data_IF_167750750394
#
_entry.id   IF_167750750394
#
_cell.length_a   1.000
_cell.length_b   1.000
_cell.length_c   1.000
_cell.angle_alpha   90.00
_cell.angle_beta   90.00
_cell.angle_gamma   90.00
#
_symmetry.space_group_name_H-M   'P 1'
#
loop_
_entity.id
_entity.type
_entity.pdbx_description
1 polymer ?
#
# COMPACT_ATOMS: atom_id res chain seq x y z
N UNK A 1 22.27 3.66 5.47
CA UNK A 1 20.50 3.41 4.92
C UNK A 1 20.03 4.95 5.20
N UNK A 2 19.47 5.44 4.55
CA UNK A 2 19.23 7.27 4.67
C UNK A 2 17.76 7.15 5.07
N UNK A 3 16.90 5.98 4.66
CA UNK A 3 15.79 6.08 5.56
C UNK A 3 15.70 5.97 7.76
N UNK A 4 16.66 5.25 7.77
CA UNK A 4 16.56 5.11 9.60
C UNK A 4 18.04 5.78 9.76
N UNK A 5 18.75 6.50 9.27
CA UNK A 5 19.97 6.70 9.89
C UNK A 5 19.28 8.03 10.33
N UNK A 6 19.83 8.63 11.69
CA UNK A 6 19.29 9.32 12.65
C UNK A 6 19.85 11.08 12.02
N UNK A 7 19.64 12.36 12.09
CA UNK A 7 20.48 13.19 11.78
C UNK A 7 20.79 14.02 13.25
N UNK A 8 22.41 13.58 12.58
CA UNK A 8 23.25 14.49 13.36
C UNK A 8 24.22 16.28 13.37
N UNK A 9 24.06 16.81 14.04
CA UNK A 9 24.39 17.87 13.86
C UNK A 9 25.80 17.58 13.14
N UNK A 10 26.01 18.87 12.26
CA UNK A 10 27.18 18.98 11.09
C UNK A 10 27.49 17.66 10.17
N UNK A 11 26.26 17.02 9.66
CA UNK A 11 26.37 16.19 8.99
C UNK A 11 25.96 16.83 7.16
N UNK A 12 26.89 15.81 6.56
CA UNK A 12 26.91 16.44 5.01
C UNK A 12 26.33 15.14 4.55
N UNK A 13 25.65 15.54 3.33
CA UNK A 13 25.08 14.19 2.59
C UNK A 13 25.38 14.26 1.30
N UNK A 14 26.16 13.57 1.13
CA UNK A 14 26.29 13.10 -0.64
C UNK A 14 25.44 12.02 -1.36
N UNK A 15 24.44 12.63 -2.57
CA UNK A 15 23.43 11.89 -2.95
C UNK A 15 24.31 11.58 -4.35
N UNK A 16 25.18 11.86 -4.99
CA UNK A 16 25.61 11.74 -6.44
C UNK A 16 26.58 11.63 -6.49
N UNK A 17 27.55 10.91 -5.76
CA UNK A 17 28.88 10.45 -5.81
C UNK A 17 28.93 9.32 -6.92
N UNK A 18 29.72 8.89 -7.34
CA UNK A 18 30.16 7.30 -7.86
C UNK A 18 30.20 6.44 -7.42
N UNK A 19 30.48 6.28 -6.66
CA UNK A 19 30.08 5.50 -5.15
C UNK A 19 28.65 5.22 -5.02
N UNK A 20 27.63 6.05 -4.82
CA UNK A 20 26.17 6.07 -4.40
C UNK A 20 25.67 5.78 -5.99
N UNK A 21 25.98 6.11 -6.73
CA UNK A 21 25.33 5.74 -8.17
C UNK A 21 25.42 4.83 -8.71
N UNK A 22 26.75 3.64 -8.82
CA UNK A 22 27.02 2.65 -8.33
C UNK A 22 26.35 1.52 -7.31
N UNK A 23 26.39 1.93 -6.58
CA UNK A 23 25.51 1.24 -5.91
C UNK A 23 24.23 0.99 -5.82
N UNK A 24 23.22 2.12 -6.52
CA UNK A 24 22.38 1.81 -7.14
C UNK A 24 21.77 1.41 -7.97
N UNK A 25 22.82 1.56 -9.22
CA UNK A 25 22.98 0.83 -10.12
C UNK A 25 22.54 -1.02 -9.71
N UNK A 26 23.82 -1.25 -8.79
CA UNK A 26 23.86 -2.62 -8.46
C UNK A 26 22.11 -3.33 -7.70
N UNK A 27 21.55 -2.26 -6.92
CA UNK A 27 20.24 -2.36 -6.30
C UNK A 27 19.22 -2.93 -7.41
N UNK A 28 19.06 -1.89 -8.36
CA UNK A 28 17.80 -1.70 -9.94
C UNK A 28 18.51 -2.64 -10.61
N UNK A 29 19.84 -3.34 -10.39
CA UNK A 29 19.81 -4.45 -11.06
C UNK A 29 19.39 -5.85 -10.44
N UNK A 30 19.67 -6.09 -8.75
CA UNK A 30 18.94 -6.83 -8.02
C UNK A 30 17.42 -6.97 -8.35
N UNK A 31 16.58 -5.87 -7.83
CA UNK A 31 15.17 -5.64 -8.31
C UNK A 31 15.11 -6.09 -9.95
N UNK A 32 15.48 -6.03 -11.02
CA UNK A 32 15.38 -6.17 -12.41
C UNK A 32 15.15 -8.33 -12.54
N UNK A 33 16.58 -8.23 -11.66
CA UNK A 33 16.31 -9.74 -11.45
C UNK A 33 15.34 -10.48 -11.01
N UNK A 34 14.08 -10.03 -10.25
CA UNK A 34 13.72 -10.70 -9.38
C UNK A 34 12.11 -9.78 -10.11
N UNK A 35 12.43 -8.91 -10.81
CA UNK A 35 10.62 -8.70 -11.52
C UNK A 35 11.02 -8.29 -12.81
N UNK A 36 11.63 -9.13 -13.75
CA UNK A 36 12.09 -8.75 -15.47
C UNK A 36 10.88 -8.27 -16.21
N UNK A 37 9.40 -7.98 -15.85
CA UNK A 37 8.33 -7.69 -16.89
C UNK A 37 7.78 -6.88 -15.92
N UNK A 38 7.81 -6.37 -14.71
CA UNK A 38 7.69 -4.94 -14.00
C UNK A 38 8.11 -3.66 -14.76
N UNK A 39 6.89 -2.89 -14.81
CA UNK A 39 6.99 -1.58 -15.82
C UNK A 39 7.51 -0.36 -15.24
N UNK A 40 7.64 -0.36 -13.55
CA UNK A 40 7.90 0.59 -12.39
C UNK A 40 9.50 0.20 -12.25
N UNK A 41 9.85 -1.29 -12.56
CA UNK A 41 10.85 -1.80 -12.44
C UNK A 41 11.88 -1.23 -13.32
N UNK A 42 11.59 -1.48 -14.66
CA UNK A 42 12.31 -1.08 -16.41
C UNK A 42 12.37 0.25 -15.88
N UNK A 43 11.25 1.27 -15.38
CA UNK A 43 11.66 2.38 -15.59
C UNK A 43 12.64 2.81 -14.70
N UNK A 44 12.53 2.47 -13.24
CA UNK A 44 13.94 2.95 -13.39
C UNK A 44 15.16 2.32 -13.52
N UNK A 45 15.55 1.37 -14.10
CA UNK A 45 16.16 0.78 -15.19
C UNK A 45 16.75 1.41 -15.66
N UNK A 46 15.94 2.36 -17.00
CA UNK A 46 16.18 3.24 -17.58
C UNK A 46 16.75 4.60 -16.96
N UNK A 47 16.05 4.72 -15.65
CA UNK A 47 17.04 6.31 -15.31
C UNK A 47 18.00 6.14 -14.68
N UNK A 48 18.32 4.87 -14.23
CA UNK A 48 20.08 4.14 -13.53
C UNK A 48 21.05 3.88 -14.61
N UNK A 49 20.82 3.68 -16.22
CA UNK A 49 21.20 2.77 -17.14
C UNK A 49 21.63 1.86 -16.97
N UNK A 50 20.74 0.75 -16.43
CA UNK A 50 20.93 -0.42 -15.86
C UNK A 50 20.29 -1.72 -16.67
N UNK A 51 21.24 -2.38 -17.74
CA UNK A 51 20.63 -3.85 -18.17
C UNK A 51 20.78 -4.88 -17.64
N UNK A 52 19.58 -5.89 -17.60
CA UNK A 52 19.82 -7.19 -16.69
C UNK A 52 20.92 -7.91 -18.17
N UNK A 53 21.39 -9.18 -17.31
CA UNK A 53 22.01 -10.01 -18.77
C UNK A 53 20.82 -11.15 -18.90
N UNK A 54 20.39 -11.09 -20.27
CA UNK A 54 19.93 -11.98 -20.73
C UNK A 54 19.18 -13.53 -19.59
N UNK A 55 20.68 -14.35 -19.82
CA UNK A 55 20.72 -15.38 -18.95
C UNK A 55 20.21 -15.31 -17.68
N UNK A 56 19.99 -14.13 -17.03
CA UNK A 56 19.40 -14.42 -15.40
C UNK A 56 18.02 -13.78 -15.35
N UNK A 57 17.13 -13.61 -17.11
CA UNK A 57 15.46 -12.85 -16.66
C UNK A 57 14.69 -14.04 -16.74
N UNK A 58 15.35 -15.30 -17.02
CA UNK A 58 14.36 -16.67 -16.97
C UNK A 58 13.71 -17.05 -15.37
N UNK A 59 13.85 -16.60 -14.28
CA UNK A 59 14.08 -16.86 -13.12
C UNK A 59 12.26 -16.59 -12.47
N UNK A 60 11.18 -15.85 -12.74
CA UNK A 60 10.50 -16.04 -12.74
C UNK A 60 9.08 -14.55 -13.40
N UNK A 61 8.59 -15.01 -14.48
CA UNK A 61 8.26 -13.91 -15.35
C UNK A 61 7.00 -13.65 -14.89
N UNK A 62 6.15 -14.20 -13.88
CA UNK A 62 5.19 -13.90 -13.04
C UNK A 62 5.28 -12.92 -12.15
N UNK A 63 6.48 -12.81 -11.14
CA UNK A 63 6.83 -12.00 -9.98
C UNK A 63 6.55 -10.82 -10.00
N UNK A 64 5.43 -9.58 -9.56
CA UNK A 64 5.89 -8.41 -9.64
C UNK A 64 6.27 -8.02 -8.47
N UNK A 65 6.67 -8.52 -7.12
CA UNK A 65 6.59 -8.22 -6.02
C UNK A 65 8.29 -8.07 -5.47
N UNK A 66 8.91 -6.59 -5.44
CA UNK A 66 10.26 -6.63 -4.58
C UNK A 66 10.35 -6.78 -3.54
N UNK A 67 9.31 -7.01 -2.86
CA UNK A 67 9.84 -7.68 -1.17
C UNK A 67 10.08 -6.10 -0.22
N UNK A 68 9.41 -5.25 -1.06
CA UNK A 68 10.14 -4.17 0.04
C UNK A 68 8.97 -3.82 1.32
N UNK A 69 8.01 -5.16 1.69
CA UNK A 69 7.53 -4.83 2.68
C UNK A 69 6.82 -3.22 3.05
N UNK A 70 5.99 -2.37 2.46
CA UNK A 70 5.34 -1.28 2.78
C UNK A 70 3.95 -1.79 2.81
N UNK A 71 2.80 -2.98 2.16
CA UNK A 71 1.77 -3.72 2.28
C UNK A 71 2.19 -4.18 3.99
N UNK A 72 2.87 -5.22 4.25
CA UNK A 72 2.94 -5.65 5.56
C UNK A 72 2.60 -4.68 6.49
N UNK A 73 3.80 -3.54 6.60
CA UNK A 73 3.92 -2.41 7.31
C UNK A 73 2.29 -1.48 7.71
N UNK A 74 1.80 -1.51 6.25
CA UNK A 74 0.77 -0.63 6.00
C UNK A 74 -0.59 -1.51 7.04
N UNK A 75 -0.57 -2.36 6.52
CA UNK A 75 -1.41 -3.76 7.17
C UNK A 75 -1.20 -3.80 9.05
N UNK A 76 -0.20 -3.58 9.58
CA UNK A 76 -0.11 -3.56 10.81
C UNK A 76 -0.12 -1.92 11.31
N UNK A 77 0.14 -0.95 10.80
CA UNK A 77 -0.26 0.18 11.53
C UNK A 77 -1.54 0.46 11.58
N UNK A 78 -2.59 -0.35 10.48
CA UNK A 78 -3.66 -0.07 10.67
C UNK A 78 -4.60 -0.83 11.63
N UNK A 79 -3.57 -2.19 12.30
CA UNK A 79 -4.01 -2.68 13.52
C UNK A 79 -4.72 -4.09 12.63
N UNK A 80 -4.51 -4.41 12.06
CA UNK A 80 -5.44 -5.42 11.21
C UNK A 80 -3.82 -6.87 11.26
N UNK A 81 -3.12 -6.71 10.46
CA UNK A 81 -1.86 -7.36 10.50
C UNK A 81 -2.50 -8.78 9.77
N UNK A 82 -3.47 -8.85 9.15
CA UNK A 82 -3.69 -9.73 8.00
C UNK A 82 -2.60 -10.29 7.18
N UNK A 83 -1.45 -9.93 6.74
CA UNK A 83 -0.71 -10.03 5.59
C UNK A 83 1.11 -10.11 6.42
N UNK A 84 1.66 -10.93 5.88
CA UNK A 84 3.27 -11.15 6.31
C UNK A 84 4.04 -11.45 5.69
N UNK A 85 5.56 -11.61 5.91
CA UNK A 85 6.44 -11.72 5.06
C UNK A 85 6.92 -12.97 5.32
N UNK A 86 6.68 -14.28 4.72
CA UNK A 86 6.68 -15.67 4.49
C UNK A 86 7.70 -16.48 3.99
N UNK A 87 8.50 -17.14 4.64
CA UNK A 87 9.70 -18.23 4.02
C UNK A 87 10.65 -17.53 4.16
N UNK A 88 11.52 -18.08 3.90
CA UNK A 88 12.79 -17.44 3.63
C UNK A 88 14.00 -17.75 2.32
N UNK A 89 14.95 -16.58 2.39
CA UNK A 89 15.71 -17.34 1.04
C UNK A 89 15.20 -16.68 -0.11
N UNK A 90 15.09 -17.46 -0.92
CA UNK A 90 14.60 -16.76 -2.34
C UNK A 90 13.58 -17.31 -2.80
N UNK A 91 12.76 -18.17 -1.75
CA UNK A 91 11.24 -18.06 -1.55
C UNK A 91 10.41 -17.62 -0.73
N UNK A 92 10.93 -16.80 -0.16
CA UNK A 92 10.63 -15.51 0.13
C UNK A 92 9.33 -14.63 -0.41
N UNK A 93 7.99 -14.34 0.04
CA UNK A 93 7.04 -14.07 -0.32
C UNK A 93 6.08 -13.59 0.38
N UNK A 94 5.38 -12.28 0.22
CA UNK A 94 4.59 -11.79 0.59
C UNK A 94 3.25 -12.91 1.04
N UNK A 95 2.36 -13.02 1.80
CA UNK A 95 1.02 -13.66 2.08
C UNK A 95 0.21 -13.65 3.42
N UNK A 96 -0.97 -14.33 2.91
CA UNK A 96 -1.79 -14.20 4.44
C UNK A 96 -1.51 -15.53 4.97
N UNK A 97 -2.28 -15.88 6.27
CA UNK A 97 -1.53 -16.99 7.01
C UNK A 97 -1.93 -18.57 6.27
N UNK A 98 -1.39 -19.29 6.24
CA UNK A 98 -1.80 -20.73 5.21
C UNK A 98 -1.55 -20.22 3.89
N UNK A 99 -1.40 -19.55 3.02
CA UNK A 99 -1.64 -18.64 1.70
C UNK A 99 -3.59 -18.67 2.09
N UNK A 100 -4.50 -18.57 2.73
CA UNK A 100 -5.74 -18.61 2.93
C UNK A 100 -6.31 -17.26 3.24
N UNK A 101 -7.41 -17.14 2.96
CA UNK A 101 -8.26 -15.76 2.86
C UNK A 101 -8.18 -15.56 4.83
N UNK A 102 -7.40 -14.41 5.00
CA UNK A 102 -7.11 -14.04 6.49
C UNK A 102 -8.72 -13.89 6.92
N UNK A 103 -9.24 -13.92 7.84
CA UNK A 103 -10.24 -13.61 8.88
C UNK A 103 -10.02 -11.83 9.13
N UNK A 104 -8.64 -11.63 9.63
CA UNK A 104 -8.33 -10.22 10.27
C UNK A 104 -8.35 -9.25 8.85
N UNK A 105 -7.97 -9.48 7.92
CA UNK A 105 -8.35 -8.79 6.65
C UNK A 105 -9.39 -8.06 6.66
N UNK A 106 -9.64 -7.13 6.67
CA UNK A 106 -11.11 -6.03 6.30
C UNK A 106 -11.14 -5.11 4.88
N UNK A 107 -10.16 -6.19 4.29
CA UNK A 107 -11.02 -5.45 2.91
C UNK A 107 -10.38 -4.10 2.72
N UNK A 108 -9.93 -3.14 3.35
CA UNK A 108 -9.20 -1.85 3.47
C UNK A 108 -8.61 -1.18 1.88
N UNK A 109 -7.69 -2.24 1.33
CA UNK A 109 -7.14 -2.19 0.04
C UNK A 109 -6.14 -1.07 0.33
N UNK A 110 -5.62 -0.52 1.57
CA UNK A 110 -4.55 -0.03 1.78
C UNK A 110 -2.79 -0.54 1.53
N UNK A 111 -2.54 -2.04 1.65
CA UNK A 111 -1.52 -2.68 0.87
C UNK A 111 -1.39 -2.90 -0.48
N UNK A 112 -2.47 -2.83 -1.27
CA UNK A 112 -2.73 -2.95 -2.69
C UNK A 112 -2.10 -0.72 -2.83
N UNK A 113 -2.68 -0.30 -2.00
CA UNK A 113 -2.48 1.22 -2.47
C UNK A 113 -0.85 2.04 -2.18
N UNK A 114 -0.20 1.10 -1.35
CA UNK A 114 1.15 1.53 -1.08
C UNK A 114 2.26 0.55 -1.39
N UNK A 115 1.56 -0.22 -2.99
CA UNK A 115 2.79 -1.02 -3.48
C UNK A 115 3.09 -0.50 -4.44
N UNK A 116 4.45 -0.30 -4.41
CA UNK A 116 4.87 0.37 -5.74
C UNK A 116 4.87 -0.33 -7.01
N UNK A 117 4.57 -1.25 -7.04
CA UNK A 117 5.22 -2.25 -8.47
C UNK A 117 3.52 -2.79 -8.94
N UNK A 118 2.32 -2.73 -7.95
CA UNK A 118 1.05 -2.78 -8.51
C UNK A 118 0.76 -4.22 -7.94
N UNK A 119 1.61 -5.20 -7.39
CA UNK A 119 1.93 -6.60 -7.63
C UNK A 119 0.71 -7.18 -6.33
N UNK A 120 0.19 -6.22 -5.79
CA UNK A 120 -0.96 -7.12 -5.61
C UNK A 120 -2.66 -6.50 -5.73
N UNK A 121 -2.91 -7.70 -6.37
CA UNK A 121 -4.21 -7.76 -6.74
C UNK A 121 -5.29 -7.05 -6.27
N UNK A 122 -6.30 -5.97 -6.31
CA UNK A 122 -7.39 -5.96 -5.70
C UNK A 122 -8.29 -5.14 -7.21
N UNK A 123 -9.95 -6.22 -7.22
CA UNK A 123 -10.40 -5.84 -7.93
C UNK A 123 -11.86 -5.39 -7.39
N UNK A 124 -12.78 -4.28 -7.83
CA UNK A 124 -13.77 -3.60 -7.12
C UNK A 124 -14.67 -4.13 -8.47
N UNK A 125 -15.41 -4.54 -8.50
CA UNK A 125 -17.30 -4.73 -9.33
C UNK A 125 -18.30 -5.52 -8.36
N UNK A 126 -19.82 -3.74 -8.79
CA UNK A 126 -20.74 -4.59 -8.59
C UNK A 126 -20.99 -4.41 -7.09
N UNK A 127 -20.00 -3.22 -6.21
CA UNK A 127 -20.59 -3.22 -4.97
C UNK A 127 -19.52 -4.58 -4.22
N UNK A 128 -18.66 -5.39 -5.01
CA UNK A 128 -17.61 -6.03 -3.91
C UNK A 128 -16.36 -5.72 -4.79
N UNK A 129 -15.87 -5.82 -3.22
CA UNK A 129 -14.13 -6.00 -3.36
C UNK A 129 -13.36 -6.82 -3.00
N UNK A 130 -12.62 -8.00 -3.98
CA UNK A 130 -11.64 -9.13 -3.81
C UNK A 130 -10.51 -8.82 -3.86
N UNK A 131 -9.98 -9.15 -2.82
CA UNK A 131 -8.51 -8.93 -2.25
C UNK A 131 -7.83 -10.03 -1.09
N UNK A 132 -6.58 -10.70 -1.67
CA UNK A 132 -6.20 -11.55 -0.73
C UNK A 132 -7.22 -13.11 -0.71
N UNK A 133 -7.49 -13.19 -1.99
CA UNK A 133 -8.85 -14.59 -1.60
C UNK A 133 -9.87 -14.26 -1.00
N UNK A 134 -10.00 -12.79 -0.98
CA UNK A 134 -11.47 -12.46 0.21
C UNK A 134 -12.13 -11.91 -0.47
N UNK A 135 -13.46 -11.71 -0.79
CA UNK A 135 -14.42 -10.69 -1.01
C UNK A 135 -15.31 -10.25 0.23
N UNK A 136 -15.71 -9.08 -0.15
CA UNK A 136 -15.93 -7.83 0.29
C UNK A 136 -17.34 -6.83 0.25
N UNK A 137 -17.97 -7.09 1.13
CA UNK A 137 -19.26 -6.04 0.66
C UNK A 137 -18.94 -4.25 0.83
N UNK A 138 -19.29 -3.57 -0.10
CA UNK A 138 -18.99 -2.05 0.17
C UNK A 138 -20.06 -1.60 0.32
N UNK A 139 -20.03 -0.44 1.25
CA UNK A 139 -20.80 0.41 1.66
C UNK A 139 -20.93 1.63 1.15
N UNK A 140 -22.38 2.11 0.27
CA UNK A 140 -22.17 3.05 -0.07
C UNK A 140 -22.11 4.65 1.01
N UNK A 141 -22.08 5.38 0.52
CA UNK A 141 -22.01 6.88 1.44
C UNK A 141 -23.52 7.55 1.77
N UNK A 142 -23.93 7.40 2.22
CA UNK A 142 -25.46 8.50 2.87
C UNK A 142 -25.74 9.47 2.19
N UNK A 143 -24.82 10.12 1.58
CA UNK A 143 -24.94 11.38 1.23
C UNK A 143 -24.85 11.81 0.08
N UNK A 144 -23.76 10.86 -1.00
CA UNK A 144 -23.67 10.92 -2.44
C UNK A 144 -23.79 9.86 -3.08
N UNK A 145 -24.22 8.06 -2.17
CA UNK A 145 -24.22 7.05 -2.63
C UNK A 145 -23.07 6.21 -3.49
N UNK A 146 -21.82 6.94 -3.36
CA UNK A 146 -21.03 6.15 -3.94
C UNK A 146 -20.14 5.91 -3.09
N UNK A 147 -19.62 3.77 -3.37
CA UNK A 147 -19.12 2.98 -2.71
C UNK A 147 -17.50 3.62 -2.07
N UNK A 148 -17.17 3.49 -0.75
CA UNK A 148 -16.31 3.97 -0.27
C UNK A 148 -15.01 2.71 0.43
N UNK A 149 -15.94 1.94 1.08
CA UNK A 149 -15.25 1.29 2.48
C UNK A 149 -16.11 -0.24 2.33
N UNK A 150 -15.12 -0.95 2.79
CA UNK A 150 -16.18 -2.39 3.64
C UNK A 150 -16.99 -2.09 4.90
N UNK A 151 -17.62 -2.97 5.03
CA UNK A 151 -18.36 -3.15 5.98
C UNK A 151 -17.87 -3.01 7.03
N UNK A 152 -16.92 -4.82 6.92
CA UNK A 152 -15.58 -5.04 7.57
C UNK A 152 -14.66 -4.00 8.24
N UNK A 153 -14.47 -3.18 7.73
CA UNK A 153 -13.47 -1.78 7.75
C UNK A 153 -14.27 -0.68 8.40
N UNK A 154 -15.69 -1.09 8.27
CA UNK A 154 -16.40 -0.04 8.93
C UNK A 154 -16.67 -0.02 10.27
N UNK A 155 -17.28 -1.43 10.89
CA UNK A 155 -16.90 -1.87 12.04
C UNK A 155 -16.20 -2.09 12.81
N UNK A 156 -14.58 -2.54 12.07
CA UNK A 156 -13.22 -2.06 12.35
C UNK A 156 -13.07 -0.78 13.23
N UNK A 157 -13.53 -0.09 12.35
CA UNK A 157 -13.41 1.87 12.71
C UNK A 157 -14.55 2.29 14.02
N UNK A 158 -15.57 1.87 14.01
CA UNK A 158 -16.63 2.03 14.81
C UNK A 158 -16.61 1.47 16.26
N UNK A 159 -15.55 0.58 16.00
CA UNK A 159 -15.43 -0.19 17.49
C UNK A 159 -13.99 0.11 17.64
N UNK A 160 -13.13 0.70 17.05
CA UNK A 160 -11.55 1.51 17.58
C UNK A 160 -12.25 3.21 18.05
N UNK A 161 -13.09 3.54 17.49
CA UNK A 161 -13.69 4.89 17.94
C UNK A 161 -14.40 5.06 18.79
N UNK A 162 -15.31 4.01 19.41
CA UNK A 162 -16.48 3.73 20.16
C UNK A 162 -17.48 4.34 19.91
N UNK A 163 -17.72 4.75 18.75
CA UNK A 163 -18.66 5.93 17.77
C UNK A 163 -19.95 4.77 17.36
N UNK A 164 -21.12 4.91 17.73
CA UNK A 164 -22.31 4.40 17.62
C UNK A 164 -22.73 5.94 16.29
N UNK A 165 -21.92 4.96 15.13
CA UNK A 165 -22.21 6.09 13.76
C UNK A 165 -23.23 6.62 12.91
N UNK A 166 -24.55 6.95 13.20
CA UNK A 166 -25.52 6.67 12.29
C UNK A 166 -25.22 6.98 10.89
N UNK A 167 -24.17 7.55 11.03
CA UNK A 167 -24.07 8.55 9.25
C UNK A 167 -22.74 8.00 9.01
N UNK A 168 -22.68 7.01 8.05
CA UNK A 168 -21.73 6.67 7.16
C UNK A 168 -21.63 7.48 6.17
N UNK A 169 -20.58 8.76 6.27
CA UNK A 169 -19.94 9.53 5.20
C UNK A 169 -18.74 9.41 4.11
N UNK A 170 -18.64 9.19 2.85
CA UNK A 170 -17.11 8.83 2.13
C UNK A 170 -16.64 10.42 2.87
N UNK A 171 -14.74 10.15 2.67
CA UNK A 171 -13.95 11.33 3.11
C UNK A 171 -14.38 12.78 2.68
N UNK A 172 -14.89 12.71 1.20
CA UNK A 172 -15.07 13.47 0.35
C UNK A 172 -16.53 14.82 1.24
N UNK A 173 -17.49 13.42 1.54
CA UNK A 173 -18.57 13.80 1.84
C UNK A 173 -18.86 14.62 3.62
N UNK A 174 -17.75 14.06 4.17
CA UNK A 174 -17.31 14.20 5.46
C UNK A 174 -16.58 15.89 5.49
N UNK A 175 -15.60 15.83 4.85
CA UNK A 175 -14.77 17.17 4.93
C UNK A 175 -16.08 18.16 4.76
N UNK A 176 -16.78 18.00 3.71
CA UNK A 176 -18.00 18.63 3.25
C UNK A 176 -18.75 19.35 4.68
N UNK A 177 -19.56 18.31 5.20
CA UNK A 177 -19.99 18.76 6.04
C UNK A 177 -19.38 19.64 6.80
N UNK A 178 -18.01 19.04 7.28
CA UNK A 178 -17.02 19.91 8.51
C UNK A 178 -17.01 21.31 7.76
N UNK A 179 -16.86 21.52 6.78
CA UNK A 179 -16.82 22.91 6.49
C UNK A 179 -18.01 23.84 6.08
N UNK A 180 -19.37 23.01 6.26
CA UNK A 180 -21.03 23.68 6.34
C UNK A 180 -21.19 24.50 8.13
N UNK A 181 -20.48 23.51 8.83
CA UNK A 181 -20.44 23.15 9.77
C UNK A 181 -19.97 24.50 10.81
N UNK A 182 -18.58 24.62 10.04
CA UNK A 182 -17.92 25.56 9.99
C UNK A 182 -17.95 27.02 9.81
N UNK A 183 -18.40 26.80 8.93
CA UNK A 183 -19.45 28.23 7.73
C UNK A 183 -20.39 28.82 9.11
N UNK A 184 -21.38 27.72 9.55
CA UNK A 184 -22.73 28.41 10.35
C UNK A 184 -21.93 29.18 11.47
N UNK A 185 -20.88 27.82 12.39
CA UNK A 185 -20.38 28.82 13.38
C UNK A 185 -19.85 30.11 13.20
N UNK A 186 -19.49 29.83 12.06
CA UNK A 186 -18.73 31.90 12.11
C UNK A 186 -19.74 32.93 11.85
N UNK A 187 -21.19 32.04 10.74
CA UNK A 187 -22.00 33.10 11.03
C UNK A 187 -22.86 33.72 12.22
N UNK A 188 -23.14 32.57 13.29
CA UNK A 188 -23.03 32.90 14.83
C UNK A 188 -22.53 33.42 15.40
N UNK A 189 -21.26 34.06 15.42
CA UNK A 189 -19.62 34.51 16.16
C UNK A 189 -19.93 36.26 15.65
N UNK A 190 -21.11 36.91 14.78
CA UNK A 190 -21.35 38.25 14.13
C UNK A 190 -22.42 38.00 14.14
#
# INVERSE_FOLDING_TARGET
>A
SSCVYPIKDGIEVFTNTERIIKMRKDIVLLLLLRTPNNEYIKELAREYDVEAPERYLNIDEKEDCILCGLCVKACEKLGTSAISLVNRGTTKKISTPYDDASKDCIGCGACAEVCPTDAISLVEHDGKRTIWNRTFNLVKCSRCGKYYTTEEALHFIDDKLGIENEEHLCEACNKRLMGEKFKEAFQNIF
#
